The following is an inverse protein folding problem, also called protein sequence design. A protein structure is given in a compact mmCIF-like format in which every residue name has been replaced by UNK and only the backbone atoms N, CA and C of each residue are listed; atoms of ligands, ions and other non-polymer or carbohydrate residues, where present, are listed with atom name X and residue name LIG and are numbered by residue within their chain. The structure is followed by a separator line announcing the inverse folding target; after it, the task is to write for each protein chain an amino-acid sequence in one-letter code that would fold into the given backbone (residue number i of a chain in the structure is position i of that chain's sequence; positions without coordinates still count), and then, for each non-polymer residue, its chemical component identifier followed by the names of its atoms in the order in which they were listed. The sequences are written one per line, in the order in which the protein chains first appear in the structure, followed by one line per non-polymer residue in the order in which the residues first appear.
data_IF_111560419346
#
_entry.id   IF_111560419346
#
_cell.length_a   1.000
_cell.length_b   1.000
_cell.length_c   1.000
_cell.angle_alpha   90.00
_cell.angle_beta   90.00
_cell.angle_gamma   90.00
#
_symmetry.space_group_name_H-M   'P 1'
#
loop_
_entity.id
_entity.type
_entity.pdbx_description
1 polymer ?
#
# COMPACT_ATOMS: atom_id res chain seq x y z
N UNK A 1 12.23 -27.81 30.34
CA UNK A 1 11.05 -26.98 30.16
C UNK A 1 11.76 -25.60 29.00
N UNK A 2 11.53 -25.94 27.82
CA UNK A 2 11.62 -24.34 26.58
C UNK A 2 11.07 -23.04 27.25
N UNK A 3 12.03 -22.20 27.71
CA UNK A 3 11.62 -20.82 28.00
C UNK A 3 11.23 -20.44 26.89
N UNK A 4 9.88 -20.14 26.76
CA UNK A 4 9.37 -19.63 25.49
C UNK A 4 9.11 -17.70 26.08
N UNK A 5 10.06 -17.32 25.25
CA UNK A 5 9.95 -15.96 25.82
C UNK A 5 8.57 -15.07 24.97
N UNK A 6 8.36 -14.86 26.38
CA UNK A 6 6.83 -13.97 26.37
C UNK A 6 7.02 -12.78 26.12
N UNK A 7 8.05 -12.02 25.60
CA UNK A 7 8.64 -10.84 24.82
C UNK A 7 8.51 -10.86 23.00
N UNK A 8 6.85 -10.95 22.50
CA UNK A 8 6.60 -11.03 20.90
C UNK A 8 6.79 -10.01 20.51
N UNK A 9 7.71 -8.96 20.13
CA UNK A 9 8.03 -7.84 19.38
C UNK A 9 7.33 -8.07 17.96
N UNK A 10 6.24 -8.56 17.65
CA UNK A 10 5.46 -8.72 16.41
C UNK A 10 4.92 -7.63 15.77
N UNK A 11 5.86 -7.23 14.78
CA UNK A 11 5.27 -6.17 14.23
C UNK A 11 5.06 -7.08 12.63
N UNK A 12 4.04 -7.15 12.14
CA UNK A 12 2.43 -6.33 12.46
C UNK A 12 1.82 -7.08 12.92
N UNK A 13 0.80 -6.44 13.96
CA UNK A 13 -0.14 -6.63 15.47
C UNK A 13 -1.35 -7.99 14.46
N UNK A 14 -1.57 -8.76 15.04
CA UNK A 14 -2.89 -9.19 14.96
C UNK A 14 -4.23 -8.53 13.93
N UNK A 15 -4.58 -9.49 13.07
CA UNK A 15 -6.05 -8.14 12.77
C UNK A 15 -7.09 -8.31 13.66
N UNK A 16 -7.86 -7.13 13.15
CA UNK A 16 -9.28 -6.86 14.01
C UNK A 16 -10.01 -7.97 13.44
N UNK A 17 -11.43 -8.57 14.38
CA UNK A 17 -11.96 -9.34 14.11
C UNK A 17 -13.30 -8.99 12.60
N UNK A 18 -12.99 -7.58 12.81
CA UNK A 18 -13.85 -7.17 11.59
C UNK A 18 -13.25 -6.78 10.16
N UNK A 19 -11.55 -6.69 10.33
CA UNK A 19 -11.16 -6.67 9.47
C UNK A 19 -10.19 -8.44 8.91
N UNK A 20 -10.62 -9.61 9.98
CA UNK A 20 -10.70 -11.11 9.65
C UNK A 20 -11.76 -11.37 8.45
N UNK A 21 -13.03 -10.64 9.15
CA UNK A 21 -14.18 -10.92 8.42
C UNK A 21 -14.22 -10.74 6.89
N UNK A 22 -13.46 -9.29 7.11
CA UNK A 22 -13.75 -8.85 5.38
C UNK A 22 -12.58 -9.46 4.08
N UNK A 23 -11.32 -10.32 5.04
CA UNK A 23 -10.59 -10.70 4.11
C UNK A 23 -11.07 -12.60 3.88
N UNK A 24 -11.57 -13.08 5.18
CA UNK A 24 -12.72 -14.25 5.05
C UNK A 24 -13.60 -14.19 3.71
N UNK A 25 -14.49 -12.91 4.07
CA UNK A 25 -15.68 -12.60 2.80
C UNK A 25 -14.78 -12.95 1.36
N UNK A 26 -14.05 -12.40 1.29
CA UNK A 26 -13.17 -12.32 -0.11
C UNK A 26 -12.58 -13.42 -0.73
N UNK A 27 -11.91 -14.52 0.58
CA UNK A 27 -11.26 -15.45 0.49
C UNK A 27 -12.51 -16.77 0.15
N UNK A 28 -13.69 -16.88 0.90
CA UNK A 28 -14.93 -17.62 0.20
C UNK A 28 -15.42 -17.20 -1.20
N UNK A 29 -15.17 -15.72 -1.51
CA UNK A 29 -15.69 -15.47 -2.61
C UNK A 29 -14.94 -15.81 -4.01
N UNK A 30 -13.51 -15.68 -3.79
CA UNK A 30 -12.89 -16.30 -5.23
C UNK A 30 -12.48 -15.12 -5.96
N UNK A 31 -12.95 -13.82 -5.70
CA UNK A 31 -12.94 -12.62 -6.29
C UNK A 31 -11.61 -11.78 -5.97
N UNK A 32 -10.15 -12.55 -6.22
CA UNK A 32 -9.22 -11.98 -5.56
C UNK A 32 -8.32 -10.62 -6.38
N UNK A 33 -8.96 -10.34 -7.38
CA UNK A 33 -8.19 -9.87 -8.60
C UNK A 33 -9.00 -7.99 -8.20
N UNK A 34 -8.82 -7.03 -8.27
CA UNK A 34 -8.78 -5.70 -8.47
C UNK A 34 -10.34 -5.53 -9.33
N UNK A 35 -10.12 -6.40 -10.47
CA UNK A 35 -11.20 -6.03 -11.84
C UNK A 35 -12.34 -7.17 -11.38
N UNK A 36 -12.02 -8.12 -10.39
CA UNK A 36 -12.96 -8.89 -9.76
C UNK A 36 -13.83 -8.36 -8.33
N UNK A 37 -13.87 -7.22 -8.34
CA UNK A 37 -14.71 -7.17 -7.54
C UNK A 37 -14.55 -5.62 -6.69
N UNK A 38 -15.76 -4.65 -6.18
CA UNK A 38 -15.05 -3.23 -6.33
C UNK A 38 -14.50 -2.99 -4.86
N UNK A 39 -14.26 -3.06 -4.28
CA UNK A 39 -13.65 -3.38 -3.01
C UNK A 39 -12.55 -2.28 -2.96
N UNK A 40 -11.71 -2.29 -4.19
CA UNK A 40 -10.55 -1.45 -4.46
C UNK A 40 -10.69 -0.23 -4.62
N UNK A 41 -12.53 -0.17 -5.55
CA UNK A 41 -13.06 1.37 -6.23
C UNK A 41 -13.20 1.66 -4.65
N UNK A 42 -13.80 1.29 -3.93
CA UNK A 42 -14.51 1.75 -2.26
C UNK A 42 -13.13 2.67 -1.64
N UNK A 43 -12.20 1.75 -1.55
CA UNK A 43 -11.60 2.00 -0.92
C UNK A 43 -10.54 3.45 -1.25
N UNK A 44 -10.72 2.97 -2.34
CA UNK A 44 -9.75 4.86 -3.61
C UNK A 44 -10.79 5.42 -3.26
N UNK A 45 -12.46 5.34 -2.86
CA UNK A 45 -12.66 6.76 -2.81
C UNK A 45 -12.48 7.36 -1.25
N UNK A 46 -12.82 6.23 -0.57
CA UNK A 46 -12.78 6.36 1.30
C UNK A 46 -11.49 7.14 1.38
N UNK A 47 -10.30 6.47 0.74
CA UNK A 47 -8.93 7.53 1.23
C UNK A 47 -9.24 8.94 0.42
N UNK A 48 -9.56 8.55 -1.15
CA UNK A 48 -9.70 10.09 -1.07
C UNK A 48 -10.56 11.17 -0.76
N UNK A 49 -11.58 10.49 0.11
CA UNK A 49 -12.58 11.74 0.64
C UNK A 49 -11.69 11.82 2.33
N UNK A 50 -10.60 10.76 2.54
CA UNK A 50 -10.13 11.08 4.10
C UNK A 50 -8.54 12.01 4.33
N UNK A 51 -8.39 11.67 2.73
CA UNK A 51 -7.35 12.75 2.29
C UNK A 51 -7.39 14.45 2.02
N UNK A 52 -8.93 14.18 1.77
CA UNK A 52 -9.54 15.79 0.86
C UNK A 52 -8.69 16.02 -0.35
N UNK A 53 -8.83 14.94 -1.15
CA UNK A 53 -8.09 14.67 -2.56
C UNK A 53 -9.48 14.28 -3.50
N UNK A 54 -9.34 15.00 -4.95
CA UNK A 54 -10.45 14.27 -6.01
C UNK A 54 -9.92 12.66 -6.50
N UNK A 55 -8.93 12.63 -5.95
CA UNK A 55 -8.57 11.44 -6.49
C UNK A 55 -8.04 10.05 -5.56
N UNK A 56 -7.88 9.39 -4.82
CA UNK A 56 -6.75 7.73 -4.72
C UNK A 56 -7.02 6.92 -5.64
N UNK A 57 -5.28 6.64 -5.92
CA UNK A 57 -5.06 5.56 -6.45
C UNK A 57 -4.26 4.58 -5.39
N UNK A 58 -4.25 3.13 -4.90
CA UNK A 58 -3.95 2.58 -4.41
C UNK A 58 -3.26 1.51 -5.38
N UNK A 59 -1.78 1.09 -4.45
CA UNK A 59 -0.92 0.16 -5.36
C UNK A 59 -0.70 -0.78 -4.29
N UNK A 60 0.26 -2.10 -4.67
CA UNK A 60 0.92 -2.65 -3.70
C UNK A 60 1.84 -2.65 -2.86
N UNK A 61 2.38 -1.21 -3.22
CA UNK A 61 3.47 -1.00 -1.96
C UNK A 61 3.65 0.80 -2.49
N UNK A 62 4.17 1.37 -1.37
CA UNK A 62 4.63 2.81 -1.15
C UNK A 62 5.89 3.35 -2.62
N UNK A 63 6.69 2.18 -2.91
CA UNK A 63 7.40 2.07 -4.01
C UNK A 63 7.12 2.24 -5.41
N UNK A 64 6.11 1.28 -5.36
CA UNK A 64 4.98 1.06 -6.62
C UNK A 64 3.96 1.69 -6.85
N UNK A 65 3.65 3.02 -5.46
CA UNK A 65 3.00 4.23 -6.03
C UNK A 65 3.62 5.29 -6.47
N UNK A 66 4.98 5.64 -5.71
CA UNK A 66 5.75 6.49 -6.30
C UNK A 66 6.50 6.11 -8.04
N UNK A 67 6.94 4.94 -8.34
CA UNK A 67 7.20 4.66 -9.95
C UNK A 67 5.38 5.07 -10.87
N UNK A 68 5.06 4.50 -10.23
CA UNK A 68 3.36 5.15 -10.88
C UNK A 68 3.08 6.81 -10.99
N UNK A 69 3.29 7.23 -10.12
CA UNK A 69 3.84 9.16 -10.04
C UNK A 69 4.36 9.53 -10.99
N UNK A 70 5.84 8.86 -11.09
CA UNK A 70 6.61 9.68 -11.84
C UNK A 70 6.74 9.22 -13.46
N UNK A 71 5.80 7.20 -13.53
CA UNK A 71 5.57 7.33 -15.23
C UNK A 71 4.54 8.26 -15.07
N UNK A 72 3.42 8.47 -14.55
CA UNK A 72 2.34 9.66 -14.97
C UNK A 72 2.83 11.04 -15.48
N UNK A 73 3.77 11.70 -14.34
CA UNK A 73 4.86 13.07 -14.79
C UNK A 73 5.47 12.82 -16.15
N UNK A 74 5.77 11.85 -16.42
CA UNK A 74 6.39 11.65 -17.83
C UNK A 74 8.14 12.42 -17.96
N UNK A 75 8.86 12.74 -16.89
CA UNK A 75 10.14 13.38 -16.92
C UNK A 75 11.02 12.84 -17.97
N UNK A 76 11.48 13.78 -18.81
CA UNK A 76 12.38 13.23 -19.93
C UNK A 76 13.70 12.81 -18.63
N UNK A 77 14.22 11.72 -20.03
CA UNK A 77 15.54 11.30 -19.17
C UNK A 77 16.80 12.67 -19.40
N UNK A 78 17.64 12.63 -18.01
CA UNK A 78 18.40 13.57 -17.54
C UNK A 78 17.65 14.73 -16.58
N UNK A 79 15.97 14.61 -16.08
CA UNK A 79 15.71 15.34 -15.06
C UNK A 79 16.11 14.72 -13.99
N UNK A 80 15.90 15.91 -12.88
CA UNK A 80 16.40 15.97 -11.32
C UNK A 80 15.36 15.79 -10.62
N UNK A 81 15.51 14.58 -9.89
CA UNK A 81 14.44 14.91 -8.42
C UNK A 81 15.40 14.96 -7.24
N UNK A 82 14.92 15.76 -6.19
CA UNK A 82 15.19 16.24 -5.27
C UNK A 82 14.40 15.73 -4.23
N UNK A 83 15.38 14.74 -3.39
CA UNK A 83 14.98 14.05 -2.04
C UNK A 83 15.72 14.34 -0.91
N UNK A 84 15.19 13.50 0.25
CA UNK A 84 15.78 14.08 1.67
C UNK A 84 17.11 13.15 1.67
N UNK A 85 17.97 13.42 2.79
CA UNK A 85 19.65 12.99 2.80
C UNK A 85 19.21 11.72 3.77
N UNK A 86 18.51 11.38 4.38
CA UNK A 86 17.98 10.19 5.31
C UNK A 86 16.54 9.79 4.90
N UNK A 87 16.31 8.61 4.39
CA UNK A 87 14.97 7.91 4.57
C UNK A 87 15.22 6.34 4.17
N UNK A 88 14.05 5.53 3.61
CA UNK A 88 13.78 4.49 3.67
C UNK A 88 14.73 4.38 2.01
N UNK A 89 15.60 3.12 1.46
CA UNK A 89 15.74 2.84 0.12
C UNK A 89 14.15 3.03 -0.75
N UNK A 90 12.84 2.69 -0.29
CA UNK A 90 12.16 2.64 -1.10
C UNK A 90 11.64 3.62 -1.90
N UNK A 91 12.25 4.93 -1.77
CA UNK A 91 12.07 6.12 -2.43
C UNK A 91 12.90 6.44 -3.29
N UNK A 92 13.86 5.57 -3.24
CA UNK A 92 14.92 6.29 -4.29
C UNK A 92 15.01 5.11 -5.94
N UNK A 93 14.29 3.72 -5.45
CA UNK A 93 14.34 2.56 -6.12
C UNK A 93 13.59 2.94 -7.52
N UNK A 94 12.28 3.84 -7.07
CA UNK A 94 11.35 4.44 -8.23
C UNK A 94 11.84 5.40 -9.40
N UNK A 95 13.26 6.15 -8.64
CA UNK A 95 13.20 6.59 -9.39
C UNK A 95 14.57 6.14 -10.68
N UNK A 96 15.19 5.22 -10.33
CA UNK A 96 15.86 4.06 -11.44
C UNK A 96 15.79 3.63 -12.21
#
# INVERSE_FOLDING_TARGET
MKKRFEFNLQYPKPLLENELDQLISIAKSGLFSRYTSHIVDELEEELASYYQTEYAVTCTSGTAALHGCLVALDFQPGSEIITTSVADIGIVIPIM
#
